data_IF_628156531610
#
_entry.id   IF_628156531610
#
_cell.length_a   1.000
_cell.length_b   1.000
_cell.length_c   1.000
_cell.angle_alpha   90.00
_cell.angle_beta   90.00
_cell.angle_gamma   90.00
#
_symmetry.space_group_name_H-M   'P 1'
#
loop_
_entity.id
_entity.type
_entity.pdbx_description
1 polymer ?
#
# COMPACT_ATOMS: atom_id res chain seq x y z
N UNK A 1 -23.83 0.93 -37.89
CA UNK A 1 -22.78 1.82 -36.96
C UNK A 1 -22.76 1.14 -35.62
N UNK A 2 -21.48 0.71 -35.63
CA UNK A 2 -21.10 0.32 -34.32
C UNK A 2 -20.06 0.97 -33.76
N UNK A 3 -20.31 1.72 -32.83
CA UNK A 3 -19.60 2.43 -31.94
C UNK A 3 -18.59 2.12 -31.53
N UNK A 4 -17.29 2.58 -31.42
CA UNK A 4 -15.95 2.21 -30.98
C UNK A 4 -15.79 1.91 -29.75
N UNK A 5 -15.54 0.40 -29.32
CA UNK A 5 -15.84 0.17 -28.09
C UNK A 5 -14.45 1.20 -27.28
N UNK A 6 -15.60 1.86 -26.40
CA UNK A 6 -14.62 3.01 -25.09
C UNK A 6 -14.03 1.47 -24.36
N UNK A 7 -12.90 2.36 -24.23
CA UNK A 7 -12.15 1.41 -23.51
C UNK A 7 -12.56 1.09 -22.06
N UNK A 8 -12.66 0.02 -21.21
CA UNK A 8 -13.29 0.22 -19.98
C UNK A 8 -12.80 1.29 -18.99
N UNK A 9 -13.50 1.75 -18.33
CA UNK A 9 -12.85 3.06 -17.13
C UNK A 9 -12.05 2.29 -16.40
N UNK A 10 -10.86 2.65 -16.29
CA UNK A 10 -9.67 2.09 -15.36
C UNK A 10 -10.47 1.98 -13.54
N UNK A 11 -9.67 0.39 -13.45
CA UNK A 11 -10.38 0.36 -11.82
C UNK A 11 -9.97 1.44 -11.34
N UNK A 12 -10.04 2.32 -9.94
CA UNK A 12 -9.93 2.69 -9.01
C UNK A 12 -9.68 1.89 -8.11
N UNK A 13 -8.06 2.08 -7.17
CA UNK A 13 -7.72 1.90 -6.31
C UNK A 13 -6.74 2.63 -5.28
N UNK A 14 -6.72 2.01 -3.99
CA UNK A 14 -6.26 2.97 -2.98
C UNK A 14 -4.57 3.25 -2.89
N UNK A 15 -4.06 1.67 -3.54
CA UNK A 15 -2.97 1.42 -3.36
C UNK A 15 -2.71 0.74 -2.42
N UNK A 16 -2.97 0.50 -1.22
CA UNK A 16 -2.82 -0.04 0.33
C UNK A 16 -3.01 -1.68 0.44
N UNK A 17 -1.84 -2.25 1.11
CA UNK A 17 -1.70 -3.66 1.45
C UNK A 17 -2.88 -3.32 3.05
N UNK A 18 -4.20 -4.07 3.61
CA UNK A 18 -4.19 -4.07 4.81
C UNK A 18 -4.41 -4.97 5.43
N UNK A 19 -4.35 -5.45 6.36
CA UNK A 19 -5.03 -6.51 7.82
C UNK A 19 -6.12 -6.13 8.67
N UNK A 20 -7.58 -6.24 8.29
CA UNK A 20 -8.39 -5.95 9.37
C UNK A 20 -8.46 -6.59 10.56
N UNK A 21 -8.94 -5.59 11.28
CA UNK A 21 -8.53 -5.50 13.07
C UNK A 21 -9.85 -5.51 13.71
N UNK A 22 -10.99 -6.25 13.14
CA UNK A 22 -12.18 -6.29 13.33
C UNK A 22 -12.74 -6.19 14.82
N UNK A 23 -11.94 -7.13 15.71
CA UNK A 23 -11.76 -7.41 17.12
C UNK A 23 -11.02 -6.01 17.74
N UNK A 24 -10.84 -5.20 17.04
CA UNK A 24 -10.21 -3.94 18.02
C UNK A 24 -11.02 -2.98 18.35
N UNK A 25 -10.71 -2.11 19.98
CA UNK A 25 -11.47 -1.14 20.03
C UNK A 25 -11.18 0.25 19.95
N UNK A 26 -11.06 1.08 18.83
CA UNK A 26 -12.40 0.55 17.44
C UNK A 26 -12.16 -0.20 16.90
N UNK A 27 -13.17 -0.59 16.08
CA UNK A 27 -12.62 -1.79 15.29
C UNK A 27 -11.23 -0.79 13.55
N UNK A 28 -10.89 -1.84 13.08
CA UNK A 28 -9.83 -0.82 12.48
C UNK A 28 -9.13 -1.97 11.05
N UNK A 29 -8.84 -1.19 10.27
CA UNK A 29 -8.03 -1.85 9.10
C UNK A 29 -6.44 -1.34 9.22
N UNK A 30 -5.45 -2.88 9.58
CA UNK A 30 -3.96 -1.90 9.41
C UNK A 30 -3.32 -1.95 8.47
N UNK A 31 -2.65 -0.39 7.93
CA UNK A 31 -1.47 -0.39 7.09
C UNK A 31 -0.59 -1.52 7.08
N UNK A 32 -0.66 -2.40 6.35
CA UNK A 32 0.82 -3.43 6.33
C UNK A 32 1.76 -3.07 5.04
N UNK A 33 1.58 -2.28 3.96
CA UNK A 33 2.07 -1.75 3.05
C UNK A 33 1.06 -0.46 2.11
N UNK A 34 2.03 0.08 1.71
CA UNK A 34 1.96 1.35 0.83
C UNK A 34 2.68 0.92 -0.54
N UNK A 35 1.34 0.74 -1.52
CA UNK A 35 1.72 0.43 -2.89
C UNK A 35 2.98 1.63 -3.65
N UNK A 36 3.63 1.23 -3.96
CA UNK A 36 4.61 2.05 -5.51
C UNK A 36 3.70 3.53 -5.71
N UNK A 37 2.32 3.04 -6.66
CA UNK A 37 1.49 3.94 -7.18
C UNK A 37 0.32 4.51 -6.12
N UNK A 38 0.44 4.12 -5.04
CA UNK A 38 -0.68 4.61 -4.25
C UNK A 38 -0.75 5.79 -4.37
N UNK A 39 -1.62 6.64 -4.06
CA UNK A 39 -1.56 8.13 -4.04
C UNK A 39 -1.57 8.30 -2.53
N UNK A 40 -1.31 7.72 -1.49
CA UNK A 40 -1.49 8.10 -0.06
C UNK A 40 0.11 8.00 0.09
N UNK A 41 1.33 7.98 -0.61
CA UNK A 41 2.60 8.15 -0.66
C UNK A 41 2.71 9.60 -0.13
N UNK A 42 3.90 9.94 0.39
CA UNK A 42 3.88 11.02 0.99
C UNK A 42 3.05 12.09 1.64
N UNK A 43 1.72 11.19 1.91
CA UNK A 43 0.28 12.31 2.73
C UNK A 43 1.24 11.85 4.23
N UNK A 44 2.49 11.55 4.77
CA UNK A 44 2.17 10.87 5.80
C UNK A 44 1.78 9.62 6.74
N UNK A 45 0.88 8.93 5.69
CA UNK A 45 0.33 7.69 5.81
C UNK A 45 1.77 6.58 6.65
N UNK A 46 1.57 5.79 7.22
CA UNK A 46 2.35 5.01 7.47
C UNK A 46 2.38 3.56 7.52
N UNK A 47 2.95 2.61 7.52
CA UNK A 47 3.17 1.40 7.93
C UNK A 47 2.71 0.84 9.52
N UNK A 48 1.74 -0.03 9.97
CA UNK A 48 1.49 0.36 11.29
C UNK A 48 0.24 1.15 11.50
N UNK A 49 -0.27 1.99 10.76
CA UNK A 49 -1.56 2.72 11.11
C UNK A 49 -2.68 2.00 11.09
N UNK A 50 -3.80 2.36 11.76
CA UNK A 50 -4.68 2.11 12.25
C UNK A 50 -5.84 2.73 11.69
N UNK A 51 -6.61 2.39 10.40
CA UNK A 51 -7.49 3.11 9.47
C UNK A 51 -9.13 2.89 10.67
N UNK A 52 -9.78 3.74 11.21
CA UNK A 52 -10.84 3.95 11.92
C UNK A 52 -12.20 4.61 11.39
N UNK A 53 -11.71 5.20 10.04
CA UNK A 53 -12.75 5.83 9.36
C UNK A 53 -12.40 6.47 7.93
N UNK A 54 -13.21 6.34 6.75
CA UNK A 54 -12.53 6.69 5.69
C UNK A 54 -14.20 7.91 5.43
N UNK A 55 -13.30 8.74 4.95
CA UNK A 55 -14.35 10.23 4.82
C UNK A 55 -15.39 10.48 5.54
N UNK A 56 -14.74 9.93 6.55
CA UNK A 56 -15.69 9.97 8.28
C UNK A 56 -16.74 8.97 8.68
N UNK A 57 -16.85 8.13 7.72
CA UNK A 57 -17.35 6.86 7.69
C UNK A 57 -16.32 5.75 8.68
N UNK A 58 -17.29 5.28 9.83
CA UNK A 58 -16.00 4.71 10.99
C UNK A 58 -16.14 3.20 10.28
N UNK A 59 -14.89 2.21 10.55
CA UNK A 59 -14.67 1.07 10.31
C UNK A 59 -15.76 0.35 10.92
N UNK A 60 -16.97 -0.46 10.29
CA UNK A 60 -17.57 -1.36 11.16
C UNK A 60 -17.12 -2.29 11.72
N UNK A 61 -17.12 -2.83 13.33
CA UNK A 61 -17.06 -3.78 13.86
C UNK A 61 -17.04 -5.32 13.07
N UNK A 62 -18.32 -5.34 12.37
CA UNK A 62 -18.48 -6.44 11.65
C UNK A 62 -19.70 -6.36 10.31
N UNK A 63 -18.51 -5.93 9.58
CA UNK A 63 -18.75 -5.41 8.02
C UNK A 63 -19.95 -7.09 7.47
N UNK A 64 -20.79 -6.33 7.02
CA UNK A 64 -21.61 -7.44 6.19
C UNK A 64 -20.48 -8.21 4.87
N UNK A 65 -20.75 -9.14 4.36
CA UNK A 65 -19.64 -10.04 3.26
C UNK A 65 -19.81 -9.45 2.51
N UNK A 66 -20.62 -8.44 1.75
CA UNK A 66 -20.98 -7.60 1.11
C UNK A 66 -19.73 -6.55 0.72
N UNK A 67 -20.09 -6.26 2.37
CA UNK A 67 -18.97 -5.16 2.49
C UNK A 67 -17.42 -5.82 2.48
N UNK A 68 -17.22 -6.30 3.03
CA UNK A 68 -15.98 -7.23 3.43
C UNK A 68 -15.25 -7.46 2.12
N UNK A 69 -16.09 -7.80 1.03
CA UNK A 69 -15.68 -8.15 -0.28
C UNK A 69 -15.99 -6.78 -0.73
N UNK A 70 -15.80 -5.56 -0.36
CA UNK A 70 -15.21 -4.04 -1.18
C UNK A 70 -14.37 -3.78 -0.37
N UNK A 71 -14.15 -4.18 0.81
CA UNK A 71 -13.21 -3.70 2.04
C UNK A 71 -11.80 -2.87 1.00
N UNK A 72 -11.27 -1.95 1.73
CA UNK A 72 -10.19 -1.32 1.19
C UNK A 72 -9.20 -2.65 1.01
N UNK A 73 -8.12 -2.47 -0.23
CA UNK A 73 -7.12 -3.24 -0.96
C UNK A 73 -7.50 -4.80 -1.23
N UNK A 74 -9.01 -5.13 -1.31
CA UNK A 74 -9.75 -6.20 -2.02
C UNK A 74 -10.18 -6.18 -3.35
N UNK A 75 -10.42 -7.16 -4.22
CA UNK A 75 -10.68 -7.31 -5.36
C UNK A 75 -12.06 -6.33 -5.47
N UNK A 76 -12.84 -6.23 -4.87
CA UNK A 76 -14.01 -5.53 -5.25
C UNK A 76 -13.92 -4.18 -4.38
N UNK A 77 -12.89 -3.61 -4.25
CA UNK A 77 -12.45 -2.20 -3.93
C UNK A 77 -12.63 -0.96 -4.84
N UNK A 78 -12.59 -1.35 -6.06
CA UNK A 78 -13.14 -0.40 -7.07
C UNK A 78 -14.53 0.17 -7.61
N UNK A 79 -15.52 -1.38 -7.25
CA UNK A 79 -16.65 -1.47 -7.25
C UNK A 79 -17.22 -0.36 -5.99
N UNK A 80 -16.66 -0.09 -4.49
CA UNK A 80 -17.02 0.68 -3.91
C UNK A 80 -17.23 2.29 -4.43
N UNK A 81 -15.82 2.68 -5.51
CA UNK A 81 -15.53 3.64 -5.62
C UNK A 81 -16.20 3.96 -6.55
N UNK A 82 -17.02 3.20 -7.24
CA UNK A 82 -17.99 3.57 -8.29
C UNK A 82 -19.48 3.76 -7.40
N UNK A 83 -19.38 3.03 -6.86
CA UNK A 83 -20.79 3.04 -6.33
C UNK A 83 -20.99 4.72 -5.29
N UNK A 84 -20.09 4.94 -4.78
CA UNK A 84 -19.71 6.47 -4.41
C UNK A 84 -19.63 7.44 -5.10
N UNK A 85 -19.29 7.38 -6.44
CA UNK A 85 -19.37 8.28 -7.59
C UNK A 85 -18.56 8.92 -7.32
N UNK A 86 -16.46 8.09 -7.05
CA UNK A 86 -15.61 8.87 -7.00
C UNK A 86 -14.72 8.59 -8.11
N UNK A 87 -14.22 9.58 -8.48
CA UNK A 87 -13.32 9.63 -10.20
C UNK A 87 -11.50 9.57 -9.86
N UNK A 88 -10.74 9.56 -10.97
CA UNK A 88 -9.57 9.40 -10.80
C UNK A 88 -9.39 10.93 -10.39
N UNK A 89 -8.46 10.67 -9.07
CA UNK A 89 -7.65 12.11 -8.51
C UNK A 89 -8.67 12.48 -7.49
N UNK A 90 -9.80 12.05 -7.31
CA UNK A 90 -10.55 12.26 -6.42
C UNK A 90 -9.99 11.71 -4.99
N UNK A 91 -9.96 13.08 -3.71
CA UNK A 91 -9.53 13.08 -2.81
C UNK A 91 -10.40 12.24 -1.61
N UNK A 92 -9.53 11.35 -1.34
CA UNK A 92 -9.63 10.15 0.67
C UNK A 92 -9.33 10.37 1.61
N UNK A 93 -9.53 11.03 2.55
CA UNK A 93 -9.58 11.17 4.14
C UNK A 93 -9.69 9.83 4.77
N UNK A 94 -8.53 9.34 5.25
CA UNK A 94 -8.25 8.41 6.36
C UNK A 94 -8.23 8.89 7.44
N UNK A 95 -8.99 8.88 8.59
CA UNK A 95 -8.56 9.27 9.98
C UNK A 95 -7.96 7.42 10.86
N UNK A 96 -7.07 8.02 11.02
CA UNK A 96 -5.70 6.90 11.39
C UNK A 96 -5.77 7.06 12.79
N UNK A 97 -5.21 5.76 13.44
CA UNK A 97 -4.30 5.76 15.04
C UNK A 97 -3.19 5.25 14.56
N UNK A 98 -2.53 6.16 15.23
CA UNK A 98 -0.59 5.70 15.41
C UNK A 98 -0.65 6.04 16.24
N UNK A 99 0.92 5.18 16.37
CA UNK A 99 1.29 4.91 18.54
C UNK A 99 2.34 6.06 18.15
N UNK A 100 2.45 7.11 19.03
CA UNK A 100 3.30 8.05 19.29
C UNK A 100 4.90 7.41 19.51
N UNK A 101 4.80 6.40 20.09
CA UNK A 101 5.99 5.65 19.98
C UNK A 101 5.72 4.50 21.05
N UNK A 102 6.23 3.00 21.28
CA UNK A 102 5.97 2.02 22.05
C UNK A 102 5.77 2.57 23.49
N UNK A 103 4.83 2.28 23.73
CA UNK A 103 4.42 2.46 25.42
C UNK A 103 3.58 4.56 25.32
N UNK A 104 3.75 4.85 24.82
CA UNK A 104 3.47 6.21 24.72
C UNK A 104 2.11 6.38 23.66
N UNK A 105 0.93 6.72 24.16
CA UNK A 105 -0.39 6.20 23.95
C UNK A 105 -1.07 6.41 22.32
N UNK A 106 -2.42 6.82 22.10
CA UNK A 106 -2.80 6.32 20.40
C UNK A 106 -2.94 7.65 20.48
N UNK A 107 -2.69 8.36 19.05
CA UNK A 107 -2.98 9.78 18.72
C UNK A 107 -3.75 9.39 17.25
N UNK A 108 -4.91 10.58 16.96
CA UNK A 108 -5.40 10.19 16.16
C UNK A 108 -5.34 11.38 14.95
N UNK A 109 -5.07 10.93 13.49
CA UNK A 109 -4.36 12.03 12.50
C UNK A 109 -5.76 11.60 11.32
N UNK A 110 -5.53 12.61 10.86
CA UNK A 110 -6.47 12.70 9.63
C UNK A 110 -5.42 12.68 8.38
N UNK A 111 -5.43 11.69 7.42
CA UNK A 111 -4.41 11.45 6.10
C UNK A 111 -5.28 11.48 4.84
N UNK A 112 -4.76 12.35 4.23
CA UNK A 112 -5.64 13.07 2.49
C UNK A 112 -4.65 12.18 1.39
N UNK A 113 -4.90 11.16 0.99
CA UNK A 113 -4.68 10.94 -0.21
C UNK A 113 -5.57 10.95 -1.73
N UNK A 114 -5.19 10.76 -2.89
CA UNK A 114 -6.06 10.22 -3.91
C UNK A 114 -6.42 8.98 -4.62
N UNK A 115 -7.22 8.79 -4.53
CA UNK A 115 -7.80 7.81 -5.45
C UNK A 115 -7.21 7.88 -6.71
N UNK A 116 -6.43 6.93 -7.12
CA UNK A 116 -5.60 6.41 -8.90
C UNK A 116 -6.33 5.22 -9.49
N UNK A 117 -5.90 5.27 -10.69
CA UNK A 117 -5.96 4.31 -11.68
C UNK A 117 -5.20 2.94 -10.75
N UNK A 118 -5.67 1.67 -10.87
CA UNK A 118 -4.91 0.70 -11.01
C UNK A 118 -3.77 0.18 -12.22
N UNK A 119 -2.49 1.10 -11.84
CA UNK A 119 -1.66 1.55 -12.90
C UNK A 119 -1.21 -0.24 -13.09
N UNK A 120 -1.58 -0.38 -14.42
CA UNK A 120 -0.80 -1.63 -15.22
C UNK A 120 0.36 -1.23 -15.00
N UNK A 121 1.63 -1.77 -14.87
CA UNK A 121 3.21 -1.41 -14.68
C UNK A 121 3.45 -0.94 -15.53
N UNK A 122 3.89 0.93 -15.39
CA UNK A 122 4.55 1.52 -16.67
C UNK A 122 5.28 1.08 -17.64
N UNK A 123 5.18 1.90 -18.41
CA UNK A 123 6.42 0.82 -19.38
C UNK A 123 7.41 2.10 -19.94
N UNK A 124 8.61 1.49 -20.35
CA UNK A 124 9.47 2.70 -20.99
C UNK A 124 9.05 2.71 -22.40
N UNK A 125 10.00 3.60 -23.19
CA UNK A 125 9.63 3.37 -24.89
C UNK A 125 9.96 2.28 -25.61
N UNK A 126 10.82 1.86 -25.46
CA UNK A 126 10.82 0.22 -25.62
C UNK A 126 10.07 -0.78 -25.13
N UNK A 127 8.93 -0.11 -24.69
CA UNK A 127 8.12 -1.25 -24.20
C UNK A 127 8.32 -2.44 -22.87
N UNK A 128 9.20 -1.94 -22.33
CA UNK A 128 9.68 -2.72 -21.14
C UNK A 128 9.04 -2.77 -19.88
N UNK A 129 8.44 -3.00 -19.09
CA UNK A 129 7.53 -2.91 -17.69
C UNK A 129 9.09 -2.71 -16.53
N UNK A 130 8.04 -1.26 -16.05
CA UNK A 130 9.02 -0.75 -14.99
C UNK A 130 8.14 -0.87 -13.43
N UNK A 131 8.93 -1.22 -12.64
CA UNK A 131 8.64 -1.20 -11.28
C UNK A 131 8.07 0.16 -10.60
N UNK A 132 7.81 1.23 -11.28
CA UNK A 132 7.56 2.69 -11.09
C UNK A 132 7.53 3.76 -11.53
N UNK A 133 7.20 5.24 -12.11
CA UNK A 133 7.09 6.04 -12.74
C UNK A 133 8.59 6.65 -12.82
N UNK A 134 9.85 6.01 -13.35
CA UNK A 134 11.27 6.69 -13.70
C UNK A 134 11.33 5.18 -12.68
N UNK A 135 11.28 4.55 -12.75
CA UNK A 135 12.02 3.29 -11.51
C UNK A 135 12.55 2.82 -12.88
N UNK A 136 13.21 1.39 -12.25
CA UNK A 136 14.13 0.46 -13.19
C UNK A 136 13.22 -0.86 -13.59
N UNK A 137 13.47 -1.02 -15.02
CA UNK A 137 12.76 -2.18 -15.66
C UNK A 137 12.36 -3.43 -14.65
N UNK A 138 11.48 -3.88 -14.67
CA UNK A 138 10.79 -4.96 -13.66
C UNK A 138 11.87 -6.43 -13.85
N UNK A 139 11.96 -6.44 -15.48
CA UNK A 139 12.90 -7.51 -15.91
C UNK A 139 14.17 -7.60 -16.28
N UNK A 140 15.07 -8.39 -15.82
CA UNK A 140 16.65 -8.63 -16.39
C UNK A 140 17.40 -8.00 -16.90
N UNK A 141 17.72 -6.73 -16.16
CA UNK A 141 18.47 -6.62 -16.44
C UNK A 141 19.43 -7.03 -14.94
N UNK A 142 20.71 -7.28 -15.40
CA UNK A 142 21.97 -7.78 -14.34
C UNK A 142 22.57 -6.43 -13.79
N UNK A 143 21.69 -5.39 -13.35
CA UNK A 143 22.70 -4.17 -12.77
C UNK A 143 23.62 -4.40 -11.61
N UNK A 144 24.66 -5.68 -12.11
CA UNK A 144 25.22 -5.91 -10.59
C UNK A 144 24.73 -6.48 -9.67
N UNK A 145 23.42 -7.31 -10.04
CA UNK A 145 23.07 -7.63 -8.71
C UNK A 145 22.25 -9.57 -8.91
N UNK A 146 22.31 -9.84 -8.34
CA UNK A 146 21.83 -11.26 -8.59
C UNK A 146 20.23 -11.53 -8.60
N UNK A 147 19.30 -10.98 -8.39
CA UNK A 147 18.08 -10.47 -8.07
C UNK A 147 16.86 -9.62 -9.28
N UNK A 148 16.45 -9.99 -9.80
CA UNK A 148 15.51 -9.18 -10.62
C UNK A 148 14.93 -8.24 -9.72
N UNK A 149 14.82 -6.37 -9.84
CA UNK A 149 14.13 -5.62 -9.61
C UNK A 149 13.12 -5.68 -8.72
N UNK A 150 11.89 -6.63 -9.69
CA UNK A 150 10.76 -6.47 -9.18
C UNK A 150 10.70 -7.32 -7.92
N UNK A 151 11.38 -8.84 -7.81
CA UNK A 151 11.49 -9.67 -7.06
C UNK A 151 11.89 -9.43 -5.78
N UNK A 152 13.28 -8.25 -5.82
CA UNK A 152 13.90 -7.47 -4.70
C UNK A 152 13.04 -6.97 -3.96
N UNK A 153 12.02 -5.75 -5.15
CA UNK A 153 11.41 -4.73 -4.39
C UNK A 153 10.43 -5.45 -3.17
N UNK A 154 10.06 -6.57 -4.03
CA UNK A 154 8.54 -7.29 -2.98
C UNK A 154 9.48 -7.90 -1.96
N UNK A 155 10.58 -8.90 -1.72
CA UNK A 155 11.16 -9.32 -0.82
C UNK A 155 11.51 -8.34 0.14
N UNK A 156 12.05 -7.04 -0.43
CA UNK A 156 12.58 -5.53 0.35
C UNK A 156 11.49 -5.54 1.35
N UNK A 157 9.70 -4.92 0.42
CA UNK A 157 8.60 -4.47 0.86
C UNK A 157 8.46 -4.96 2.25
N UNK A 158 8.44 -6.61 2.02
CA UNK A 158 7.80 -7.54 2.74
C UNK A 158 8.71 -8.00 4.14
N UNK A 159 10.08 -7.52 3.85
CA UNK A 159 11.15 -8.34 5.06
C UNK A 159 10.48 -6.11 5.87
N UNK A 160 10.84 -5.32 5.39
CA UNK A 160 10.84 -4.33 6.05
C UNK A 160 9.40 -3.65 6.11
N UNK A 161 8.47 -4.03 5.47
CA UNK A 161 6.84 -4.02 6.41
C UNK A 161 6.82 -4.94 7.47
N UNK A 162 7.37 -5.97 7.67
CA UNK A 162 7.39 -6.59 8.72
C UNK A 162 8.25 -6.17 10.10
N UNK A 163 9.33 -5.55 10.13
CA UNK A 163 9.74 -4.62 10.63
C UNK A 163 9.16 -3.26 11.22
N UNK A 164 8.13 -3.03 10.37
CA UNK A 164 7.99 -1.62 10.86
C UNK A 164 6.06 -1.72 11.25
N UNK A 165 5.69 -2.96 10.97
CA UNK A 165 4.33 -3.05 11.27
C UNK A 165 3.71 -3.49 12.71
N UNK A 166 4.56 -4.11 13.59
CA UNK A 166 4.27 -4.17 14.77
C UNK A 166 5.88 -3.92 16.04
N UNK A 167 5.67 -3.13 16.60
CA UNK A 167 6.97 -3.22 18.02
C UNK A 167 6.68 -4.21 19.01
N UNK A 168 5.93 -4.95 18.95
CA UNK A 168 5.31 -6.13 19.85
C UNK A 168 5.91 -7.00 18.94
N UNK A 169 5.75 -7.24 18.08
CA UNK A 169 6.05 -8.97 16.79
C UNK A 169 7.29 -7.77 16.06
N UNK A 170 8.01 -6.96 16.78
CA UNK A 170 9.46 -6.61 16.14
C UNK A 170 10.78 -8.13 16.69
N UNK A 171 10.30 -9.01 16.98
CA UNK A 171 10.45 -10.53 16.61
C UNK A 171 11.58 -10.35 14.94
N UNK A 172 11.23 -9.66 13.82
CA UNK A 172 11.73 -9.62 12.76
C UNK A 172 13.05 -8.92 12.92
N UNK A 173 13.62 -8.35 13.49
CA UNK A 173 15.66 -8.31 14.21
C UNK A 173 15.53 -9.10 15.04
N UNK A 174 15.46 -10.16 15.35
CA UNK A 174 15.60 -11.35 16.52
C UNK A 174 16.94 -11.86 16.74
N UNK A 175 17.54 -11.75 15.40
CA UNK A 175 19.13 -12.42 15.09
C UNK A 175 19.52 -11.91 13.97
N UNK A 176 21.01 -11.31 14.50
CA UNK A 176 22.03 -10.98 13.48
C UNK A 176 22.09 -11.45 12.40
N UNK A 177 21.66 -12.38 11.77
CA UNK A 177 21.37 -13.19 10.20
C UNK A 177 20.18 -12.00 9.62
N UNK A 178 19.37 -12.01 10.06
CA UNK A 178 18.09 -10.82 9.69
C UNK A 178 18.47 -9.48 9.93
N UNK A 179 19.47 -9.05 10.39
CA UNK A 179 19.92 -7.71 10.23
C UNK A 179 21.13 -7.79 9.49
N UNK A 180 22.24 -9.19 9.25
CA UNK A 180 22.78 -8.80 8.22
C UNK A 180 21.97 -8.88 6.32
N UNK A 181 20.76 -9.42 6.44
CA UNK A 181 20.25 -9.75 5.67
C UNK A 181 19.33 -8.26 4.91
N UNK A 182 19.33 -7.33 5.87
CA UNK A 182 18.95 -5.64 5.36
C UNK A 182 19.71 -5.13 5.30
N UNK A 183 21.24 -5.12 6.18
CA UNK A 183 21.92 -4.58 5.36
C UNK A 183 22.81 -4.74 3.96
N UNK A 184 22.61 -5.85 4.06
CA UNK A 184 23.33 -6.14 2.26
C UNK A 184 21.93 -5.39 1.33
N UNK A 185 21.00 -5.19 2.00
CA UNK A 185 19.97 -4.28 0.73
C UNK A 185 20.35 -2.90 0.43
N UNK A 186 21.18 -2.20 1.09
CA UNK A 186 21.54 -0.98 1.51
C UNK A 186 22.45 -0.72 -0.20
N UNK A 187 23.03 -0.89 -0.71
CA UNK A 187 23.65 -0.71 -1.86
C UNK A 187 22.25 -0.37 -2.82
N UNK A 188 21.59 -0.92 -3.14
CA UNK A 188 20.14 -1.01 -3.92
C UNK A 188 18.98 0.09 -3.45
N UNK A 189 18.87 0.28 -2.27
CA UNK A 189 18.35 1.16 -1.65
C UNK A 189 18.64 2.65 -1.76
N UNK A 190 20.41 2.60 -1.70
CA UNK A 190 21.55 4.29 -2.19
C UNK A 190 21.02 4.30 -3.69
N UNK A 191 20.87 3.52 -5.07
CA UNK A 191 20.26 3.62 -6.52
C UNK A 191 19.03 4.33 -6.21
N UNK A 192 17.94 4.52 -5.27
CA UNK A 192 17.06 5.25 -5.71
C UNK A 192 16.76 5.87 -4.58
N UNK A 193 17.69 6.94 -4.26
CA UNK A 193 17.90 7.58 -3.76
C UNK A 193 18.01 8.62 -4.04
#
# INVERSE_FOLDING_TARGET
MSSPDAAPAPELVIGLSIAPMWEASPPALRVTGIGWFSGFRQTGLQVGDQIIAIDGEAVPARPAPAEAQRALGTYGEAQRWAQAGKAEGAPLTLTVRRRATAGQGWQTLNVTGRLLPAINSPRTPDNRILIGPGGPPEMYEKDGFDTAWRAWADDFAKATSAVLDDPLHALALTSTFELKRLQAQQPRVALLA
#
